data_IF_284561625482
#
_entry.id   IF_284561625482
#
_cell.length_a   1.000
_cell.length_b   1.000
_cell.length_c   1.000
_cell.angle_alpha   90.00
_cell.angle_beta   90.00
_cell.angle_gamma   90.00
#
_symmetry.space_group_name_H-M   'P 1'
#
loop_
_entity.id
_entity.type
_entity.pdbx_description
1 polymer ?
#
# COMPACT_ATOMS: atom_id res chain seq x y z
N UNK A 1 20.71 10.54 -31.07
CA UNK A 1 19.18 9.43 -31.12
C UNK A 1 19.01 8.00 -30.45
N UNK A 2 19.39 7.38 -30.74
CA UNK A 2 19.94 5.99 -30.08
C UNK A 2 19.06 6.34 -28.28
N UNK A 3 20.16 7.35 -27.75
CA UNK A 3 19.96 7.84 -26.19
C UNK A 3 18.62 8.18 -26.18
N UNK A 4 18.30 9.07 -26.75
CA UNK A 4 17.28 9.54 -26.15
C UNK A 4 16.05 8.93 -26.22
N UNK A 5 15.58 8.26 -27.55
CA UNK A 5 14.72 7.18 -27.51
C UNK A 5 14.63 5.81 -26.19
N UNK A 6 16.15 5.61 -25.54
CA UNK A 6 16.23 4.82 -24.76
C UNK A 6 15.45 5.57 -23.22
N UNK A 7 16.61 6.49 -23.33
CA UNK A 7 16.02 7.20 -22.33
C UNK A 7 14.33 7.66 -21.86
N UNK A 8 13.49 8.07 -22.98
CA UNK A 8 11.83 8.13 -23.38
C UNK A 8 11.63 7.27 -22.81
N UNK A 9 12.05 5.64 -23.10
CA UNK A 9 11.33 4.00 -23.02
C UNK A 9 11.70 4.17 -21.39
N UNK A 10 12.30 4.69 -20.95
CA UNK A 10 12.65 4.05 -19.41
C UNK A 10 11.54 5.34 -18.90
N UNK A 11 11.54 6.64 -18.97
CA UNK A 11 10.70 7.49 -18.70
C UNK A 11 9.04 6.81 -18.71
N UNK A 12 8.87 6.17 -19.96
CA UNK A 12 7.85 5.69 -19.80
C UNK A 12 7.11 4.37 -19.32
N UNK A 13 8.04 3.53 -18.56
CA UNK A 13 7.93 2.19 -17.83
C UNK A 13 7.87 3.19 -16.27
N UNK A 14 8.49 4.09 -16.12
CA UNK A 14 8.59 4.78 -14.43
C UNK A 14 7.15 5.03 -14.63
N UNK A 15 6.08 5.29 -15.16
CA UNK A 15 4.93 6.05 -15.31
C UNK A 15 3.97 4.84 -15.08
N UNK A 16 4.62 3.42 -15.23
CA UNK A 16 3.22 2.68 -15.02
C UNK A 16 3.44 1.96 -13.72
N UNK A 17 4.34 1.77 -12.63
CA UNK A 17 4.16 1.59 -11.45
C UNK A 17 3.04 1.89 -10.85
N UNK A 18 1.87 1.47 -10.32
CA UNK A 18 0.83 1.62 -10.16
C UNK A 18 0.60 0.98 -8.95
N UNK A 19 1.01 1.29 -7.53
CA UNK A 19 1.47 0.69 -6.56
C UNK A 19 1.57 1.65 -5.49
N UNK A 20 1.02 1.70 -4.28
CA UNK A 20 1.69 2.67 -3.03
C UNK A 20 2.20 1.83 -2.07
N UNK A 21 3.29 1.22 -2.14
CA UNK A 21 3.79 0.76 -0.81
C UNK A 21 5.04 1.68 -0.83
N UNK A 22 5.01 1.69 0.75
CA UNK A 22 6.26 2.34 1.18
C UNK A 22 7.33 1.44 2.90
N UNK A 23 8.44 2.09 2.48
CA UNK A 23 9.49 1.38 3.95
C UNK A 23 9.55 2.45 4.83
N UNK A 24 9.61 2.85 5.60
CA UNK A 24 10.36 3.68 7.23
C UNK A 24 11.13 2.61 8.07
N UNK A 25 12.71 3.07 8.16
CA UNK A 25 13.21 2.64 9.50
C UNK A 25 12.56 2.59 10.44
N UNK A 26 12.10 1.82 11.20
CA UNK A 26 11.88 1.61 12.59
C UNK A 26 13.10 1.33 13.78
N UNK A 27 12.55 1.80 14.85
CA UNK A 27 13.50 1.29 15.94
C UNK A 27 12.98 -0.22 16.44
N UNK A 28 13.84 -1.05 16.51
CA UNK A 28 13.21 -2.03 17.68
C UNK A 28 12.62 -2.25 19.07
N UNK A 29 12.19 -2.99 19.87
CA UNK A 29 12.09 -3.11 21.06
C UNK A 29 13.17 -3.44 21.43
N UNK A 30 14.44 -2.62 22.74
CA UNK A 30 15.03 -2.92 23.07
C UNK A 30 15.28 -4.14 24.02
N UNK A 31 14.11 -4.47 24.25
CA UNK A 31 13.86 -5.67 25.11
C UNK A 31 13.24 -6.84 24.46
N UNK A 32 12.60 -6.35 23.18
CA UNK A 32 12.49 -7.82 22.32
C UNK A 32 12.86 -7.74 20.87
N UNK A 33 13.69 -7.98 20.58
CA UNK A 33 14.78 -7.46 18.91
C UNK A 33 13.84 -8.44 18.14
N UNK A 34 12.58 -8.86 18.27
CA UNK A 34 11.20 -9.28 17.44
C UNK A 34 9.93 -8.65 17.37
N UNK A 35 10.04 -7.31 17.57
CA UNK A 35 9.10 -6.05 18.05
C UNK A 35 9.36 -5.31 17.50
N UNK A 36 8.59 -4.27 16.36
CA UNK A 36 9.23 -2.88 16.05
C UNK A 36 8.04 -1.69 16.46
N UNK A 37 8.80 -0.98 16.86
CA UNK A 37 8.24 0.28 17.07
C UNK A 37 7.58 1.05 16.51
N UNK A 38 6.33 1.46 15.54
CA UNK A 38 5.80 2.19 15.03
C UNK A 38 5.12 3.27 15.21
N UNK A 39 5.10 4.09 14.97
CA UNK A 39 4.34 5.95 15.51
C UNK A 39 3.09 5.65 15.55
N UNK A 40 2.50 4.88 14.06
CA UNK A 40 1.37 4.94 13.84
C UNK A 40 0.11 4.05 14.47
N UNK A 41 1.07 2.78 14.72
CA UNK A 41 0.29 1.52 15.31
C UNK A 41 0.45 0.73 16.60
N UNK A 42 1.94 1.32 16.63
CA UNK A 42 2.32 1.10 18.37
C UNK A 42 3.73 -0.55 18.24
N UNK A 43 3.22 -1.06 18.63
CA UNK A 43 4.49 -1.99 19.05
C UNK A 43 3.52 -3.50 18.31
N UNK A 44 4.63 -3.94 17.20
CA UNK A 44 4.16 -5.63 16.62
C UNK A 44 5.02 -6.07 16.58
N UNK A 45 4.80 -7.68 15.78
CA UNK A 45 5.96 -8.58 16.06
C UNK A 45 6.23 -8.42 14.32
N UNK A 46 7.54 -9.09 14.57
CA UNK A 46 8.14 -9.02 13.21
C UNK A 46 7.51 -10.54 11.96
N UNK A 47 7.40 -10.35 11.02
CA UNK A 47 6.20 -10.83 9.95
C UNK A 47 4.90 -10.63 10.38
N UNK A 48 4.12 -9.88 11.40
CA UNK A 48 3.03 -9.26 12.22
C UNK A 48 2.53 -8.24 10.98
N UNK A 49 1.29 -7.95 9.99
CA UNK A 49 0.76 -7.31 9.47
C UNK A 49 -0.34 -6.43 9.91
N UNK A 50 -0.62 -5.28 10.17
CA UNK A 50 -1.23 -4.41 11.40
C UNK A 50 -2.22 -3.06 10.32
N UNK A 51 -3.59 -2.88 10.79
CA UNK A 51 -4.42 -2.53 9.76
C UNK A 51 -3.88 -0.86 10.23
N UNK A 52 -4.29 0.07 9.13
CA UNK A 52 -3.60 1.72 9.46
C UNK A 52 -5.19 2.22 9.77
N UNK A 53 -6.21 1.75 9.69
CA UNK A 53 -7.87 1.92 9.53
C UNK A 53 -7.79 2.60 11.07
N UNK A 54 -8.46 3.92 11.21
CA UNK A 54 -9.16 4.46 10.15
C UNK A 54 -8.47 5.21 9.35
N UNK A 55 -7.50 6.43 9.85
CA UNK A 55 -6.73 7.05 8.95
C UNK A 55 -6.45 6.80 7.88
N UNK A 56 -6.01 5.61 7.36
CA UNK A 56 -5.17 5.29 5.92
C UNK A 56 -5.98 3.48 5.65
N UNK A 57 -6.25 3.31 4.36
CA UNK A 57 -6.19 2.09 3.68
C UNK A 57 -5.80 1.62 3.53
N UNK A 58 -4.89 0.90 4.13
CA UNK A 58 -3.46 0.33 3.97
C UNK A 58 -3.46 -1.03 5.46
N UNK A 59 -2.16 -1.82 5.31
CA UNK A 59 -1.37 -2.46 5.92
C UNK A 59 -0.31 -2.65 6.06
N UNK A 60 0.35 -2.30 7.42
CA UNK A 60 1.69 -2.32 7.75
C UNK A 60 2.33 -3.93 8.11
N UNK A 61 3.42 -3.88 7.69
CA UNK A 61 4.23 -5.21 7.83
C UNK A 61 5.38 -4.61 8.57
N UNK A 62 5.84 -5.41 9.91
CA UNK A 62 7.00 -5.54 10.62
C UNK A 62 8.03 -6.37 10.18
N UNK A 63 9.21 -6.05 9.58
CA UNK A 63 10.42 -6.72 9.40
C UNK A 63 11.36 -6.20 10.15
N UNK A 64 12.56 -7.01 10.49
CA UNK A 64 14.03 -6.47 11.29
C UNK A 64 14.33 -5.04 11.11
N UNK A 65 14.31 -3.18 11.74
CA UNK A 65 13.83 -2.48 11.58
C UNK A 65 13.54 -1.92 10.52
N UNK A 66 12.53 -2.44 9.76
CA UNK A 66 12.07 -1.29 8.76
C UNK A 66 10.66 -2.27 8.71
N UNK A 67 9.34 -1.33 8.81
CA UNK A 67 7.94 -1.58 8.47
C UNK A 67 7.91 -0.97 7.00
N UNK A 68 7.31 -2.23 6.37
CA UNK A 68 6.37 -2.07 5.15
C UNK A 68 5.23 -1.78 5.33
N UNK A 69 4.64 -0.73 4.53
CA UNK A 69 3.31 -0.09 4.45
C UNK A 69 2.79 -0.65 2.87
N UNK A 70 2.01 -1.42 2.48
CA UNK A 70 1.18 -1.84 1.44
C UNK A 70 -0.19 -0.82 1.62
N UNK A 71 -0.82 -0.18 0.40
CA UNK A 71 -1.75 0.39 0.27
C UNK A 71 -2.46 -0.74 -0.99
N UNK A 72 -3.79 -0.17 -1.63
CA UNK A 72 -4.84 -0.24 -2.34
C UNK A 72 -3.77 -0.18 -4.05
N UNK A 73 -3.74 -1.33 -4.50
CA UNK A 73 -4.24 -1.31 -6.27
C UNK A 73 -4.68 -0.51 -7.10
N UNK A 74 -4.37 0.14 -8.18
CA UNK A 74 -5.15 0.90 -9.16
C UNK A 74 -5.89 0.11 -9.28
N UNK A 75 -7.00 0.51 -9.23
CA UNK A 75 -8.63 -0.44 -10.04
C UNK A 75 -9.15 1.05 -11.29
N UNK A 76 -9.39 0.21 -12.55
CA UNK A 76 -10.31 1.06 -13.80
C UNK A 76 -11.45 0.34 -14.03
N UNK A 77 -11.96 1.27 -14.33
CA UNK A 77 -13.40 0.77 -15.18
C UNK A 77 -13.90 1.37 -16.26
N UNK A 78 -14.53 0.51 -17.21
CA UNK A 78 -15.31 0.88 -18.52
C UNK A 78 -16.37 0.98 -18.28
N UNK A 79 -17.21 2.28 -18.85
CA UNK A 79 -18.76 2.59 -18.64
C UNK A 79 -19.54 0.96 -18.91
N UNK A 80 -20.53 0.21 -18.26
CA UNK A 80 -21.31 1.11 -17.26
C UNK A 80 -20.78 0.75 -16.33
N UNK A 81 -19.94 0.15 -15.95
CA UNK A 81 -19.26 -0.02 -14.46
C UNK A 81 -18.58 1.44 -14.23
N UNK A 82 -18.42 1.20 -12.82
CA UNK A 82 -18.23 2.51 -11.53
C UNK A 82 -17.29 2.28 -10.87
N UNK A 83 -15.77 2.84 -10.85
CA UNK A 83 -15.08 2.48 -9.30
C UNK A 83 -16.17 3.17 -7.92
N UNK A 84 -15.77 2.36 -7.38
CA UNK A 84 -16.33 3.03 -5.71
C UNK A 84 -15.19 3.26 -4.91
N UNK A 85 -15.36 4.21 -4.42
CA UNK A 85 -13.94 4.97 -3.84
C UNK A 85 -13.39 4.08 -2.70
N UNK A 86 -12.57 4.14 -1.65
CA UNK A 86 -12.10 3.66 -0.78
C UNK A 86 -13.20 3.79 0.26
N UNK A 87 -13.38 2.81 1.20
CA UNK A 87 -14.26 2.90 2.63
C UNK A 87 -13.42 2.88 3.81
N UNK A 88 -13.00 3.75 4.00
CA UNK A 88 -12.15 3.79 6.11
C UNK A 88 -12.63 3.94 7.11
N UNK A 89 -14.24 3.08 6.61
CA UNK A 89 -14.62 2.50 7.62
C UNK A 89 -14.62 0.79 7.63
N UNK A 90 -13.93 0.36 7.00
CA UNK A 90 -13.48 -1.00 7.00
C UNK A 90 -11.59 -0.91 6.97
N UNK A 91 -11.37 -2.15 7.74
CA UNK A 91 -9.67 -2.24 7.44
C UNK A 91 -9.51 -2.50 6.42
N UNK A 92 -8.01 -2.83 5.59
CA UNK A 92 -7.51 -3.06 4.38
C UNK A 92 -7.72 -4.70 4.40
N UNK A 93 -7.63 -5.45 3.34
CA UNK A 93 -8.13 -5.06 2.18
C UNK A 93 -9.23 -4.67 1.54
N UNK A 94 -10.71 -4.94 2.75
CA UNK A 94 -11.78 -4.31 2.42
C UNK A 94 -12.03 -2.91 2.34
N UNK A 95 -11.38 -1.67 2.57
CA UNK A 95 -11.65 -0.55 2.58
C UNK A 95 -11.10 -0.11 1.11
N UNK A 96 -10.70 -0.68 0.77
CA UNK A 96 -9.88 -0.68 -0.91
C UNK A 96 -11.14 -0.42 -1.71
N UNK A 97 -10.73 0.29 -2.99
CA UNK A 97 -11.97 0.38 -4.13
C UNK A 97 -12.16 -0.78 -5.25
N UNK A 98 -13.46 -0.86 -5.01
CA UNK A 98 -14.13 -1.85 -5.95
C UNK A 98 -15.00 -1.33 -7.09
N UNK A 99 -14.93 -2.34 -8.26
CA UNK A 99 -15.68 -1.88 -9.47
C UNK A 99 -17.06 -2.97 -9.13
N UNK A 100 -18.11 -1.66 -9.56
CA UNK A 100 -19.62 -1.70 -9.36
C UNK A 100 -19.95 -2.25 -10.64
N UNK A 101 -20.57 -3.10 -11.33
CA UNK A 101 -21.14 -3.01 -12.70
C UNK A 101 -22.62 -3.57 -12.41
N UNK A 102 -23.40 -2.46 -13.23
CA UNK A 102 -25.40 -3.21 -13.18
C UNK A 102 -25.38 -4.57 -13.65
N UNK A 103 -26.72 -4.73 -12.99
CA UNK A 103 -26.66 -6.41 -12.49
C UNK A 103 -27.49 -6.34 -13.76
N UNK A 104 -27.18 -7.31 -15.01
CA UNK A 104 -28.75 -7.23 -16.44
C UNK A 104 -29.99 -7.50 -15.64
#
# INVERSE_FOLDING_TARGET
>A
MKLLAILLFIFGICLMAHGWTSRAHVEMDPEDPEVCLYEKVGKFRVGESVSLHPNTCAEATCGHGIVTTHGCGVVDAKPPCIVRRENLSKPYPDCCPTINCPQN
#
